data_IF_415883725625
#
_entry.id   IF_415883725625
#
_cell.length_a   1.000
_cell.length_b   1.000
_cell.length_c   1.000
_cell.angle_alpha   90.00
_cell.angle_beta   90.00
_cell.angle_gamma   90.00
#
_symmetry.space_group_name_H-M   'P 1'
#
loop_
_entity.id
_entity.type
_entity.pdbx_description
1 polymer ?
#
# COMPACT_ATOMS: atom_id res chain seq x y z
N UNK A 1 13.03 18.36 -10.03
CA UNK A 1 12.85 18.70 -8.89
C UNK A 1 11.81 18.49 -8.06
N UNK A 2 10.70 18.50 -8.28
CA UNK A 2 9.58 17.79 -7.56
C UNK A 2 9.69 16.27 -6.81
N UNK A 3 10.07 15.16 -7.93
CA UNK A 3 10.80 13.68 -7.69
C UNK A 3 11.96 13.96 -6.97
N UNK A 4 12.77 14.45 -6.64
CA UNK A 4 13.96 14.01 -5.48
C UNK A 4 13.35 15.08 -3.97
N UNK A 5 12.92 15.73 -4.16
CA UNK A 5 12.27 16.48 -3.14
C UNK A 5 11.39 15.82 -2.27
N UNK A 6 10.32 15.25 -2.84
CA UNK A 6 9.93 14.21 -2.39
C UNK A 6 10.21 12.75 -1.99
N UNK A 7 11.59 12.40 -2.53
CA UNK A 7 11.94 11.41 -1.93
C UNK A 7 12.61 11.86 -0.82
N UNK A 8 12.99 12.84 -0.38
CA UNK A 8 14.09 13.62 0.52
C UNK A 8 12.97 13.94 1.52
N UNK A 9 11.37 14.24 1.15
CA UNK A 9 11.06 14.57 2.67
C UNK A 9 10.02 13.66 3.41
N UNK A 10 10.18 13.54 4.07
CA UNK A 10 9.49 12.85 5.36
C UNK A 10 7.88 12.68 5.18
N UNK A 11 7.19 14.07 5.02
CA UNK A 11 6.38 14.73 5.31
C UNK A 11 5.72 14.78 3.49
N UNK A 12 4.58 14.08 3.42
CA UNK A 12 4.22 13.61 1.91
C UNK A 12 2.67 15.28 1.88
N UNK A 13 3.39 16.58 1.18
CA UNK A 13 2.05 17.12 1.06
C UNK A 13 1.24 17.12 -0.47
N UNK A 14 0.40 16.66 -0.16
CA UNK A 14 -0.87 16.47 -1.58
C UNK A 14 -0.64 17.37 -2.52
N UNK A 15 -0.41 17.56 -3.61
CA UNK A 15 -0.42 18.79 -4.59
C UNK A 15 -1.46 18.59 -5.30
N UNK A 16 -2.58 17.59 -5.62
CA UNK A 16 -2.91 17.58 -6.38
C UNK A 16 -4.48 16.54 -5.76
N UNK A 17 -5.85 17.30 -5.91
CA UNK A 17 -6.99 16.35 -5.58
C UNK A 17 -7.83 15.83 -6.78
N UNK A 18 -6.99 16.05 -7.92
CA UNK A 18 -8.09 15.34 -8.66
C UNK A 18 -7.54 14.40 -9.41
N UNK A 19 -8.68 13.41 -9.67
CA UNK A 19 -8.45 11.65 -10.22
C UNK A 19 -9.33 11.25 -11.12
N UNK A 20 -8.81 10.64 -12.06
CA UNK A 20 -9.69 9.76 -13.23
C UNK A 20 -10.69 9.39 -12.85
N UNK A 21 -11.82 9.55 -13.13
CA UNK A 21 -13.08 8.74 -12.54
C UNK A 21 -13.34 7.26 -13.73
N UNK A 22 -13.71 6.50 -13.15
CA UNK A 22 -14.63 5.34 -13.94
C UNK A 22 -15.98 4.82 -13.07
N UNK A 23 -16.76 5.43 -13.89
CA UNK A 23 -18.41 5.11 -13.28
C UNK A 23 -18.61 3.53 -13.20
N UNK A 24 -18.01 3.31 -14.49
CA UNK A 24 -18.41 1.98 -14.47
C UNK A 24 -17.78 0.62 -13.67
N UNK A 25 -16.17 0.87 -13.29
CA UNK A 25 -15.56 0.43 -12.22
C UNK A 25 -15.92 0.06 -11.48
N UNK A 26 -16.30 2.04 -11.18
CA UNK A 26 -16.64 2.28 -9.69
C UNK A 26 -18.33 1.25 -9.10
N UNK A 27 -18.86 1.25 -10.00
CA UNK A 27 -20.48 0.63 -9.71
C UNK A 27 -20.10 -1.10 -9.85
N UNK A 28 -19.24 -1.74 -10.79
CA UNK A 28 -18.73 -3.10 -10.07
C UNK A 28 -18.15 -3.77 -9.33
N UNK A 29 -17.69 -2.52 -8.66
CA UNK A 29 -16.94 -3.11 -7.53
C UNK A 29 -17.58 -2.08 -5.65
N UNK A 30 -18.83 -1.61 -5.57
CA UNK A 30 -18.90 -0.95 -4.52
C UNK A 30 -19.42 -1.33 -4.03
N UNK A 31 -20.23 -2.64 -4.26
CA UNK A 31 -20.72 -3.88 -2.96
C UNK A 31 -19.53 -4.59 -2.22
N UNK A 32 -18.38 -4.67 -3.48
CA UNK A 32 -17.77 -5.46 -2.77
C UNK A 32 -16.28 -4.89 -1.55
N UNK A 33 -16.15 -3.42 -2.08
CA UNK A 33 -15.92 -2.18 -0.96
C UNK A 33 -16.46 -2.17 0.30
N UNK A 34 -17.69 -1.97 0.25
CA UNK A 34 -19.29 -1.64 1.05
C UNK A 34 -19.12 -2.81 2.10
N UNK A 35 -18.77 -4.36 1.81
CA UNK A 35 -18.81 -5.68 2.33
C UNK A 35 -17.57 -5.75 3.40
N UNK A 36 -16.34 -5.11 2.49
CA UNK A 36 -15.11 -5.26 3.18
C UNK A 36 -15.17 -4.14 4.53
N UNK A 37 -15.79 -2.91 4.09
CA UNK A 37 -15.41 -1.67 4.96
C UNK A 37 -16.27 -1.58 5.76
N UNK A 38 -17.46 -2.80 6.42
CA UNK A 38 -18.21 -3.01 6.68
C UNK A 38 -17.93 -3.81 7.81
N UNK A 39 -16.98 -4.69 7.17
CA UNK A 39 -15.77 -5.87 7.91
C UNK A 39 -15.30 -5.01 9.26
N UNK A 40 -15.90 -5.01 11.13
CA UNK A 40 -14.74 -4.59 11.72
C UNK A 40 -13.01 -5.07 11.65
N UNK A 41 -12.99 -6.16 11.17
CA UNK A 41 -11.20 -6.29 11.46
C UNK A 41 -10.25 -5.27 10.40
N UNK A 42 -11.03 -5.51 9.25
CA UNK A 42 -10.46 -4.21 8.40
C UNK A 42 -10.30 -3.52 8.58
N UNK A 43 -11.64 -2.97 9.26
CA UNK A 43 -11.83 -1.21 9.36
C UNK A 43 -11.00 -0.47 10.66
N UNK A 44 -10.75 -1.79 11.64
CA UNK A 44 -10.27 -1.24 12.91
C UNK A 44 -8.42 -1.65 12.51
N UNK A 45 -7.56 -2.57 11.75
CA UNK A 45 -6.56 -2.63 12.18
C UNK A 45 -6.28 -2.84 10.32
N UNK A 46 -6.36 -3.12 9.33
CA UNK A 46 -6.28 -3.42 7.68
C UNK A 46 -6.21 -1.97 6.98
N UNK A 47 -7.38 -1.32 7.28
CA UNK A 47 -7.74 0.27 6.64
C UNK A 47 -6.80 1.32 7.63
N UNK A 48 -6.00 1.52 8.46
CA UNK A 48 -5.53 2.60 9.15
C UNK A 48 -4.11 2.51 8.26
N UNK A 49 -3.63 1.29 8.32
CA UNK A 49 -2.42 0.77 8.09
C UNK A 49 -2.10 1.08 6.52
N UNK A 50 -2.98 0.60 5.69
CA UNK A 50 -3.82 1.33 4.31
C UNK A 50 -3.77 2.84 3.87
N UNK A 51 -4.11 3.43 4.38
CA UNK A 51 -4.72 4.13 4.63
C UNK A 51 -3.36 4.87 4.29
N UNK A 52 -2.29 4.89 5.81
CA UNK A 52 -0.90 5.98 6.16
C UNK A 52 0.46 5.67 4.87
N UNK A 53 0.34 4.43 4.16
CA UNK A 53 1.28 4.07 3.49
C UNK A 53 0.39 4.91 1.96
N UNK A 54 -0.68 4.91 1.57
CA UNK A 54 -1.07 5.82 0.77
C UNK A 54 -0.44 7.22 0.59
N UNK A 55 -0.57 7.37 2.29
CA UNK A 55 -0.22 8.52 2.44
C UNK A 55 1.08 9.46 2.24
N UNK A 56 1.75 8.24 3.19
CA UNK A 56 3.06 8.95 3.20
C UNK A 56 4.36 7.83 2.04
N UNK A 57 3.42 6.69 1.35
CA UNK A 57 4.61 6.33 0.52
C UNK A 57 4.51 6.43 -0.92
N UNK A 58 3.21 6.55 -1.29
CA UNK A 58 2.55 6.89 -2.98
C UNK A 58 2.56 8.66 -3.28
N UNK A 59 3.43 8.78 -4.16
CA UNK A 59 3.58 10.47 -5.05
C UNK A 59 2.07 11.16 -5.25
N UNK A 60 1.33 11.99 -4.81
CA UNK A 60 0.17 12.81 -5.43
C UNK A 60 -0.94 11.89 -5.88
N UNK A 61 -1.23 10.76 -4.44
CA UNK A 61 -2.21 9.42 -4.39
C UNK A 61 -3.75 10.06 -5.51
N UNK A 62 -4.37 11.20 -5.40
CA UNK A 62 -4.85 11.04 -6.20
C UNK A 62 -4.71 11.42 -7.59
N UNK A 63 -4.06 11.84 -8.54
CA UNK A 63 -3.33 12.53 -9.48
C UNK A 63 -2.96 11.26 -10.13
N UNK A 64 -2.19 10.29 -9.12
CA UNK A 64 -1.39 9.16 -9.86
C UNK A 64 -2.29 7.70 -9.61
N UNK A 65 -3.78 8.03 -9.40
CA UNK A 65 -4.91 6.36 -9.52
C UNK A 65 -5.23 6.29 -10.63
N UNK A 66 -5.20 4.54 -10.50
CA UNK A 66 -5.83 4.19 -11.89
C UNK A 66 -4.95 4.68 -12.86
N UNK A 67 -4.15 5.27 -13.29
CA UNK A 67 -2.99 5.09 -13.95
C UNK A 67 -1.24 4.87 -13.53
N UNK A 68 -0.69 4.61 -12.11
CA UNK A 68 0.60 4.15 -11.82
C UNK A 68 -0.29 3.39 -10.48
N UNK A 69 -1.11 3.65 -9.78
CA UNK A 69 -1.18 3.08 -9.11
C UNK A 69 -2.54 2.77 -8.37
N UNK A 70 -3.21 1.53 -7.89
CA UNK A 70 -4.69 0.86 -7.69
C UNK A 70 -4.67 0.23 -6.36
N UNK A 71 -5.71 0.10 -5.85
CA UNK A 71 -6.06 -1.16 -4.51
C UNK A 71 -7.14 -2.19 -5.20
N UNK A 72 -7.02 -2.94 -5.10
CA UNK A 72 -7.98 -4.41 -5.37
C UNK A 72 -9.16 -4.57 -4.22
N UNK A 73 -9.96 -4.93 -4.22
CA UNK A 73 -11.29 -5.68 -3.01
C UNK A 73 -10.99 -6.81 -3.17
N UNK A 74 -10.38 -7.59 -2.28
CA UNK A 74 -10.27 -9.09 -2.68
C UNK A 74 -11.42 -9.64 -1.49
N UNK A 75 -12.13 -10.79 -1.64
CA UNK A 75 -13.06 -11.10 -0.62
C UNK A 75 -12.56 -12.64 -0.04
N UNK A 76 -11.90 -13.42 -0.74
CA UNK A 76 -11.33 -14.47 -0.45
C UNK A 76 -10.53 -15.00 1.09
N UNK A 77 -11.36 -16.33 1.58
CA UNK A 77 -10.82 -16.69 2.64
C UNK A 77 -10.36 -18.27 2.35
N UNK A 78 -9.07 -18.52 3.12
CA UNK A 78 -8.65 -20.09 2.55
C UNK A 78 -7.46 -20.34 3.99
N UNK A 79 -7.90 -21.41 4.45
CA UNK A 79 -7.26 -21.40 5.92
C UNK A 79 -7.22 -20.86 6.88
N UNK A 80 -8.48 -19.98 7.14
CA UNK A 80 -8.74 -18.94 8.02
C UNK A 80 -7.73 -17.71 7.41
N UNK A 81 -7.55 -17.67 6.66
CA UNK A 81 -6.92 -16.35 6.14
C UNK A 81 -7.68 -15.61 5.61
N UNK A 82 -8.24 -14.09 5.66
CA UNK A 82 -9.10 -13.35 4.24
C UNK A 82 -7.69 -12.69 3.86
N UNK A 83 -7.60 -12.48 2.30
CA UNK A 83 -6.95 -11.85 1.55
C UNK A 83 -8.09 -10.56 1.83
N UNK A 84 -7.61 -8.72 2.17
CA UNK A 84 -8.67 -7.85 2.30
C UNK A 84 -8.11 -7.38 0.62
N UNK A 85 -6.97 -6.65 0.73
CA UNK A 85 -6.62 -5.97 -0.78
C UNK A 85 -5.35 -6.10 -0.88
N UNK A 86 -4.93 -5.47 -1.81
CA UNK A 86 -3.44 -5.41 -2.49
C UNK A 86 -3.38 -4.20 -3.24
N UNK A 87 -2.66 -2.84 -2.75
CA UNK A 87 -2.21 -2.27 -3.31
C UNK A 87 -0.69 -2.10 -4.48
N UNK A 88 -1.43 -2.05 -5.94
CA UNK A 88 -0.62 -1.89 -6.76
C UNK A 88 -0.03 -0.97 -7.26
N UNK A 89 1.44 -1.24 -7.63
CA UNK A 89 2.06 -0.37 -8.30
C UNK A 89 2.41 -1.22 -9.88
N UNK A 90 2.14 -0.72 -11.04
CA UNK A 90 2.80 -1.30 -12.73
C UNK A 90 2.41 -3.14 -11.93
N UNK A 91 3.10 -3.36 -12.30
CA UNK A 91 3.05 -5.00 -12.39
C UNK A 91 3.34 -5.26 -10.53
N UNK A 92 3.61 -4.89 -9.88
CA UNK A 92 3.97 -4.96 -8.43
C UNK A 92 2.54 -5.04 -7.34
N UNK A 93 2.89 -5.63 -6.75
CA UNK A 93 1.87 -6.09 -5.37
C UNK A 93 2.77 -5.07 -4.32
N UNK A 94 3.03 -4.21 -4.18
CA UNK A 94 3.64 -2.99 -3.36
C UNK A 94 3.27 -3.03 -1.96
N UNK A 95 2.39 -3.81 -1.26
CA UNK A 95 1.04 -3.70 -0.10
C UNK A 95 0.19 -5.05 -0.57
N UNK A 96 0.46 -5.87 0.24
CA UNK A 96 -0.86 -7.26 0.57
C UNK A 96 -1.29 -7.53 2.25
N UNK A 97 -2.32 -6.81 2.33
CA UNK A 97 -3.05 -7.27 3.51
C UNK A 97 -4.10 -8.11 3.55
N UNK A 98 -4.04 -8.68 5.11
CA UNK A 98 -5.10 -9.55 5.25
C UNK A 98 -5.29 -9.26 6.49
N UNK A 99 -6.29 -10.57 6.95
CA UNK A 99 -6.46 -11.20 8.62
C UNK A 99 -6.24 -12.86 8.80
N UNK A 100 -4.83 -13.20 9.52
CA UNK A 100 -5.13 -14.47 10.19
C UNK A 100 -6.51 -14.83 10.95
N UNK A 101 -7.77 -15.53 11.20
CA UNK A 101 -8.50 -15.58 11.75
C UNK A 101 -8.49 -16.53 13.23
N UNK A 102 -7.58 -17.53 12.92
CA UNK A 102 -6.95 -18.72 13.77
C UNK A 102 -5.95 -17.56 14.94
N UNK A 103 -5.24 -17.11 14.30
CA UNK A 103 -4.31 -16.21 15.33
C UNK A 103 -5.07 -14.96 15.68
N UNK A 104 -5.98 -14.44 14.91
CA UNK A 104 -6.49 -13.03 15.46
C UNK A 104 -5.49 -11.82 15.00
N UNK A 105 -4.99 -12.12 13.74
CA UNK A 105 -4.19 -11.00 13.69
C UNK A 105 -3.83 -10.53 11.81
N UNK A 106 -3.49 -9.40 12.04
CA UNK A 106 -3.65 -8.44 10.91
C UNK A 106 -2.62 -8.56 10.65
N UNK A 107 -2.05 -8.87 8.84
CA UNK A 107 -1.35 -9.36 8.39
C UNK A 107 -0.85 -8.28 7.27
N UNK A 108 0.32 -7.96 7.00
CA UNK A 108 0.88 -7.08 5.80
C UNK A 108 2.16 -7.34 5.30
N UNK A 109 2.37 -7.35 4.05
CA UNK A 109 3.37 -7.22 3.31
C UNK A 109 3.79 -6.41 2.44
N UNK A 110 4.85 -5.83 2.33
CA UNK A 110 5.47 -4.88 1.52
C UNK A 110 6.68 -5.24 0.56
N UNK A 111 6.91 -4.97 -0.50
CA UNK A 111 7.55 -4.64 -1.27
C UNK A 111 8.49 -3.39 -1.55
N UNK A 112 9.60 -3.71 -1.03
CA UNK A 112 10.23 -2.30 -0.87
C UNK A 112 11.50 -2.60 -1.80
N UNK A 113 12.03 -1.58 -2.01
CA UNK A 113 13.49 -1.35 -2.59
C UNK A 113 14.91 -1.98 -1.04
N UNK A 114 15.70 -2.69 -1.76
CA UNK A 114 16.40 -3.35 -0.85
C UNK A 114 17.79 -1.87 -0.39
N UNK A 115 18.33 -1.01 -1.83
CA UNK A 115 19.33 0.17 -0.99
C UNK A 115 19.51 0.87 0.06
N UNK A 116 17.77 1.41 0.90
CA UNK A 116 17.87 2.04 2.13
C UNK A 116 17.99 1.21 2.92
N UNK A 117 17.77 -0.56 2.85
CA UNK A 117 18.11 -0.69 4.25
C UNK A 117 19.25 -1.26 4.19
N UNK A 118 20.21 -0.84 3.09
CA UNK A 118 21.92 -1.40 3.31
C UNK A 118 22.87 -1.14 4.79
N UNK A 119 23.07 -2.01 5.70
CA UNK A 119 23.16 -1.32 7.09
C UNK A 119 21.97 -2.08 8.12
N UNK A 120 22.37 -1.95 9.70
CA UNK A 120 21.92 -2.50 10.27
C UNK A 120 20.63 -1.72 10.46
N UNK A 121 19.30 -2.17 10.35
CA UNK A 121 18.05 -1.68 10.52
C UNK A 121 16.97 -2.28 11.92
N UNK A 122 17.01 -1.71 12.92
CA UNK A 122 16.75 -1.96 14.66
C UNK A 122 15.45 -2.04 14.04
N UNK A 123 14.72 -2.91 14.48
CA UNK A 123 13.33 -3.59 14.64
C UNK A 123 12.63 -2.79 15.59
N UNK A 124 13.40 -2.56 16.79
CA UNK A 124 12.87 -2.48 17.98
C UNK A 124 12.38 -3.53 18.52
N UNK A 125 11.15 -3.54 19.44
CA UNK A 125 11.00 -4.75 20.39
C UNK A 125 9.52 -5.33 18.67
N UNK A 126 9.81 -4.92 17.73
CA UNK A 126 9.05 -5.67 16.64
C UNK A 126 9.50 -6.98 16.10
N UNK A 127 8.25 -8.20 15.91
CA UNK A 127 8.66 -9.38 15.08
C UNK A 127 8.47 -8.71 13.83
N UNK A 128 9.27 -8.89 12.80
CA UNK A 128 9.57 -8.59 11.23
C UNK A 128 10.40 -9.10 10.68
N UNK A 129 9.93 -9.93 9.65
CA UNK A 129 10.34 -11.02 8.67
C UNK A 129 10.98 -10.33 7.37
N UNK A 130 12.17 -10.37 7.18
CA UNK A 130 12.76 -9.80 6.09
C UNK A 130 13.24 -11.13 5.07
N UNK A 131 12.53 -10.86 3.91
CA UNK A 131 12.63 -12.05 3.02
C UNK A 131 13.74 -11.40 1.49
N UNK A 132 13.72 -12.28 1.15
CA UNK A 132 14.61 -12.08 0.04
C UNK A 132 13.92 -12.38 -1.25
N UNK A 133 12.71 -12.00 -1.57
CA UNK A 133 11.75 -12.25 -2.64
C UNK A 133 11.68 -11.12 -3.40
N UNK A 134 11.79 -11.31 -4.81
CA UNK A 134 11.59 -10.43 -6.02
C UNK A 134 10.86 -11.07 -7.09
N UNK A 135 10.48 -9.78 -7.63
CA UNK A 135 9.62 -10.67 -8.61
C UNK A 135 10.49 -9.62 -10.06
N UNK A 136 10.91 -10.21 -10.99
CA UNK A 136 11.66 -9.43 -12.52
C UNK A 136 11.53 -8.39 -12.68
N UNK A 137 9.94 -7.92 -12.83
CA UNK A 137 9.24 -6.73 -13.17
C UNK A 137 9.69 -5.46 -12.28
N UNK A 138 9.76 -5.77 -11.20
CA UNK A 138 10.62 -4.86 -9.91
C UNK A 138 11.68 -4.82 -10.14
N UNK A 139 12.63 -5.30 -10.50
CA UNK A 139 14.01 -4.94 -10.84
C UNK A 139 14.80 -5.95 -9.52
N UNK A 140 16.13 -5.37 -9.58
CA UNK A 140 17.22 -6.11 -8.75
C UNK A 140 17.03 -5.56 -7.53
N UNK A 141 16.83 -4.13 -6.95
CA UNK A 141 16.77 -3.57 -5.93
C UNK A 141 15.47 -3.84 -5.40
N UNK A 142 14.80 -4.91 -4.75
CA UNK A 142 13.72 -5.36 -3.94
C UNK A 142 13.98 -6.30 -2.88
N UNK A 143 12.69 -6.44 -1.99
CA UNK A 143 12.87 -7.09 -0.80
C UNK A 143 11.36 -7.53 -0.75
N UNK A 144 11.41 -8.67 0.24
CA UNK A 144 10.00 -8.52 0.86
C UNK A 144 9.93 -8.01 2.63
N UNK A 145 9.42 -7.24 3.73
CA UNK A 145 9.02 -7.11 4.36
C UNK A 145 7.55 -7.58 5.19
N UNK A 146 7.63 -9.08 6.15
CA UNK A 146 6.33 -9.50 6.31
C UNK A 146 6.13 -8.91 7.70
N UNK A 147 4.65 -8.59 8.29
CA UNK A 147 4.41 -8.73 9.72
C UNK A 147 2.74 -9.08 9.85
N UNK A 148 2.74 -9.61 11.33
CA UNK A 148 1.96 -10.01 11.82
C UNK A 148 0.54 -9.28 12.66
N UNK A 149 1.41 -8.30 12.76
CA UNK A 149 1.31 -7.26 13.71
C UNK A 149 0.61 -5.79 13.76
N UNK A 150 -0.52 -5.26 13.76
CA UNK A 150 -0.75 -4.09 13.45
C UNK A 150 0.29 -3.22 13.71
N UNK A 151 0.53 -2.79 15.46
CA UNK A 151 1.52 -1.74 15.98
C UNK A 151 2.46 -1.70 15.24
N UNK A 152 3.49 -2.94 15.02
CA UNK A 152 4.77 -2.91 14.18
C UNK A 152 4.58 -2.66 12.82
N UNK A 153 3.37 -2.70 12.13
CA UNK A 153 3.04 -1.88 11.02
C UNK A 153 2.97 -0.60 10.52
N UNK A 154 2.28 0.05 11.82
CA UNK A 154 2.04 1.37 12.40
C UNK A 154 3.45 1.87 12.54
N UNK A 155 4.39 1.28 13.19
CA UNK A 155 5.43 1.84 13.62
C UNK A 155 6.76 1.40 12.27
N UNK A 156 6.57 0.77 11.17
CA UNK A 156 7.10 0.77 10.21
C UNK A 156 6.92 2.11 9.24
N UNK A 157 5.41 2.23 9.46
CA UNK A 157 5.05 3.48 8.52
C UNK A 157 5.54 4.87 9.22
N UNK A 158 5.96 4.44 10.21
CA UNK A 158 6.53 5.83 11.12
C UNK A 158 8.14 6.15 10.65
N UNK A 159 8.73 4.83 10.34
CA UNK A 159 9.93 4.57 9.95
C UNK A 159 10.95 5.02 8.83
N UNK A 160 11.36 6.51 8.75
CA UNK A 160 12.00 6.89 7.73
C UNK A 160 13.12 6.23 6.74
N UNK A 161 13.46 4.97 7.14
CA UNK A 161 14.14 4.23 6.39
C UNK A 161 13.34 3.54 5.38
N UNK A 162 12.10 3.04 6.12
CA UNK A 162 10.99 2.18 5.44
C UNK A 162 10.27 3.01 4.59
N UNK A 163 10.01 4.33 4.74
CA UNK A 163 9.31 5.65 4.02
C UNK A 163 9.88 5.52 2.71
N UNK A 164 11.58 5.95 3.08
CA UNK A 164 11.94 6.26 1.97
C UNK A 164 12.23 4.48 0.91
N UNK A 165 12.20 3.65 1.59
CA UNK A 165 12.25 2.35 0.87
C UNK A 165 11.23 1.83 -0.11
N UNK A 166 9.78 2.51 0.46
CA UNK A 166 8.28 2.01 -0.10
C UNK A 166 8.33 3.31 -1.05
N UNK A 167 9.03 4.62 -0.76
CA UNK A 167 8.72 5.71 -2.10
C UNK A 167 10.00 5.36 -3.02
N UNK A 168 11.14 4.93 -2.78
CA UNK A 168 11.98 4.64 -3.85
C UNK A 168 11.68 3.45 -4.63
N UNK A 169 11.06 2.64 -4.10
CA UNK A 169 10.16 0.70 -5.12
C UNK A 169 9.08 1.53 -5.66
N UNK A 170 8.48 2.15 -5.18
CA UNK A 170 7.34 2.67 -5.94
C UNK A 170 7.15 3.67 -7.13
N UNK A 171 8.81 4.44 -6.74
CA UNK A 171 8.55 5.36 -8.03
C UNK A 171 9.64 4.67 -9.21
N UNK A 172 10.12 3.82 -8.93
CA UNK A 172 10.91 2.85 -9.49
C UNK A 172 9.46 1.60 -11.00
N UNK A 173 8.73 1.47 -9.95
CA UNK A 173 7.90 0.96 -10.52
C UNK A 173 6.64 2.08 -11.63
N UNK A 174 6.56 3.27 -11.15
CA UNK A 174 5.94 3.87 -11.84
C UNK A 174 6.84 4.65 -12.86
N UNK A 175 8.23 4.56 -12.85
CA UNK A 175 9.14 5.35 -13.80
C UNK A 175 9.07 4.26 -14.99
N UNK A 176 8.53 2.94 -14.84
CA UNK A 176 8.47 2.22 -16.20
C UNK A 176 7.52 1.67 -16.83
N UNK A 177 6.34 2.65 -16.39
CA UNK A 177 4.92 2.52 -16.92
C UNK A 177 3.87 2.60 -15.95
N UNK A 178 2.45 2.69 -17.07
CA UNK A 178 1.19 2.86 -16.02
C UNK A 178 0.87 1.19 -15.55
N UNK A 179 0.09 1.23 -14.44
CA UNK A 179 -0.59 -0.27 -13.93
C UNK A 179 -1.43 -0.57 -15.00
N UNK A 180 -1.51 -1.85 -15.23
CA UNK A 180 -2.65 -3.04 -15.97
C UNK A 180 -3.54 -3.40 -15.69
N UNK A 181 -3.38 -2.93 -14.10
CA UNK A 181 -4.55 -3.17 -13.17
C UNK A 181 -5.80 -3.02 -12.98
N UNK A 182 -6.12 -1.81 -13.85
CA UNK A 182 -6.54 -0.75 -13.85
C UNK A 182 -8.24 -1.16 -13.54
N UNK A 183 -8.29 -2.69 -14.69
CA UNK A 183 -9.57 -3.26 -14.41
C UNK A 183 -10.15 -3.75 -13.11
N UNK A 184 -8.96 -4.14 -12.49
CA UNK A 184 -9.54 -4.86 -10.84
C UNK A 184 -9.24 -3.86 -9.77
N UNK A 185 -8.64 -2.50 -10.05
CA UNK A 185 -9.04 -1.78 -9.18
C UNK A 185 -10.18 -0.87 -8.26
N UNK A 186 -10.14 -1.02 -6.98
CA UNK A 186 -11.69 -0.75 -6.80
C UNK A 186 -11.68 0.64 -6.18
N UNK A 187 -12.31 1.48 -6.89
CA UNK A 187 -12.25 3.37 -6.57
C UNK A 187 -12.97 3.42 -5.67
N UNK A 188 -14.20 2.72 -4.87
CA UNK A 188 -14.65 2.63 -3.57
C UNK A 188 -14.11 2.33 -2.71
N UNK A 189 -13.18 1.76 -2.35
CA UNK A 189 -11.98 1.36 -1.33
C UNK A 189 -10.75 2.44 -1.80
N UNK A 190 -10.43 3.19 -2.77
CA UNK A 190 -9.51 3.87 -2.57
C UNK A 190 -10.18 5.37 -2.16
N UNK A 191 -11.07 5.84 -1.80
CA UNK A 191 -11.99 7.16 -1.11
C UNK A 191 -11.70 6.90 -0.29
N UNK A 192 -11.56 5.67 0.54
CA UNK A 192 -11.26 5.70 2.00
C UNK A 192 -9.61 5.51 2.17
N UNK A 193 -8.70 4.94 1.28
CA UNK A 193 -7.50 5.62 1.53
C UNK A 193 -6.81 6.99 0.50
N UNK A 194 -7.47 7.79 0.13
CA UNK A 194 -6.92 8.94 -0.41
C UNK A 194 -6.99 9.89 0.95
N UNK A 195 -5.88 10.81 1.28
CA UNK A 195 -5.71 11.48 2.65
C UNK A 195 -6.95 12.45 2.36
N UNK A 196 -7.25 12.51 3.46
CA UNK A 196 -8.68 13.93 3.88
C UNK A 196 -8.29 15.08 3.01
N UNK A 197 -8.95 16.05 2.59
CA UNK A 197 -8.94 17.18 2.43
C UNK A 197 -8.81 18.06 2.96
N UNK A 198 -7.31 18.11 3.51
CA UNK A 198 -6.94 19.66 5.08
C UNK A 198 -7.48 20.99 4.30
N UNK A 199 -8.71 20.66 5.27
CA UNK A 199 -9.86 21.53 5.69
C UNK A 199 -11.05 21.55 4.84
N UNK A 200 -12.12 20.52 5.22
CA UNK A 200 -13.42 20.12 5.18
C UNK A 200 -14.30 20.32 6.66
#
# INVERSE_FOLDING_TARGET
MIKKKWLSSYDSKIMHYKRVEDLSLRARTAKRAEKMISDQKFSKYVLPVMKKYAEKCIIDPYLTELTYWGCTCINTISNNFRLYSRINLRFQEVLTSGYDYAHNKATFSWHLAKSPFEGYFDTGDYRIEFIDHYYQSGGQDQFQIYTEDFDAAMWLLDNEVFILAAKSFNLSCMRKGAQPYAKTHCPTLADYLLPELAGS
#
